data_IF_130786960030
#
_entry.id   IF_130786960030
#
_cell.length_a   1.000
_cell.length_b   1.000
_cell.length_c   1.000
_cell.angle_alpha   90.00
_cell.angle_beta   90.00
_cell.angle_gamma   90.00
#
_symmetry.space_group_name_H-M   'P 1'
#
loop_
_entity.id
_entity.type
_entity.pdbx_description
1 polymer ?
#
# COMPACT_ATOMS: atom_id res chain seq x y z
N UNK A 1 -3.64 4.53 -22.35
CA UNK A 1 -3.48 2.62 -22.73
C UNK A 1 -5.14 2.42 -22.09
N UNK A 2 -5.47 3.30 -20.64
CA UNK A 2 -6.55 3.16 -20.00
C UNK A 2 -7.74 3.34 -21.09
N UNK A 3 -8.16 4.91 -21.83
CA UNK A 3 -9.27 4.43 -22.98
C UNK A 3 -9.20 3.71 -24.19
N UNK A 4 -7.86 3.10 -24.46
CA UNK A 4 -7.85 2.05 -25.68
C UNK A 4 -8.32 0.80 -24.91
N UNK A 5 -7.79 0.13 -23.63
CA UNK A 5 -8.12 -0.93 -22.97
C UNK A 5 -9.68 -0.89 -22.77
N UNK A 6 -10.20 0.24 -22.68
CA UNK A 6 -11.61 0.48 -22.07
C UNK A 6 -12.50 -0.01 -23.21
N UNK A 7 -12.31 1.13 -24.77
CA UNK A 7 -12.59 1.24 -26.09
C UNK A 7 -12.75 -0.08 -26.76
N UNK A 8 -11.72 -1.36 -26.41
CA UNK A 8 -11.73 -2.13 -27.28
C UNK A 8 -12.39 -3.39 -26.60
N UNK A 9 -12.04 -3.09 -24.79
CA UNK A 9 -12.95 -4.30 -24.36
C UNK A 9 -14.16 -4.26 -24.34
N UNK A 10 -15.14 -2.47 -25.27
CA UNK A 10 -16.25 -2.47 -25.09
C UNK A 10 -16.85 -2.77 -25.91
N UNK A 11 -15.95 -2.75 -27.19
CA UNK A 11 -16.15 -3.09 -28.74
C UNK A 11 -15.99 -4.21 -28.81
N UNK A 12 -15.36 -5.51 -28.17
CA UNK A 12 -16.00 -6.66 -28.27
C UNK A 12 -16.91 -7.20 -27.38
N UNK A 13 -17.81 -6.29 -26.78
CA UNK A 13 -18.88 -6.47 -25.88
C UNK A 13 -18.50 -6.82 -24.57
N UNK A 14 -17.36 -6.59 -24.04
CA UNK A 14 -16.75 -7.51 -22.98
C UNK A 14 -17.14 -5.82 -21.71
N UNK A 15 -16.73 -5.52 -20.61
CA UNK A 15 -17.16 -4.64 -19.53
C UNK A 15 -15.74 -3.93 -19.32
N UNK A 16 -15.85 -3.05 -19.80
CA UNK A 16 -14.85 -1.88 -19.98
C UNK A 16 -13.98 -1.46 -18.83
N UNK A 17 -14.77 -1.41 -17.62
CA UNK A 17 -14.45 -1.20 -16.58
C UNK A 17 -13.31 -2.16 -15.40
N UNK A 18 -13.71 -3.45 -16.03
CA UNK A 18 -13.51 -4.81 -15.46
C UNK A 18 -11.69 -4.88 -16.46
N UNK A 19 -12.06 -4.54 -17.85
CA UNK A 19 -10.73 -4.30 -18.80
C UNK A 19 -9.58 -3.53 -18.24
N UNK A 20 -10.03 -2.28 -18.07
CA UNK A 20 -9.21 -1.12 -17.29
C UNK A 20 -8.46 -1.80 -15.96
N UNK A 21 -8.88 -2.23 -15.20
CA UNK A 21 -8.38 -2.20 -13.96
C UNK A 21 -7.70 -3.34 -14.14
N UNK A 22 -7.98 -4.70 -15.16
CA UNK A 22 -7.25 -5.74 -14.88
C UNK A 22 -5.72 -5.23 -15.57
N UNK A 23 -5.93 -4.67 -17.09
CA UNK A 23 -4.79 -3.56 -17.45
C UNK A 23 -3.79 -2.50 -16.30
N UNK A 24 -4.72 -2.14 -15.20
CA UNK A 24 -3.86 -1.42 -14.57
C UNK A 24 -3.21 -2.40 -12.97
N UNK A 25 -4.07 -3.18 -13.41
CA UNK A 25 -2.86 -4.67 -12.57
C UNK A 25 -1.30 -4.75 -12.64
N UNK A 26 -1.96 -4.91 -13.91
CA UNK A 26 -1.24 -5.50 -15.00
C UNK A 26 0.34 -4.84 -15.11
N UNK A 27 0.15 -3.56 -15.40
CA UNK A 27 1.08 -2.07 -15.51
C UNK A 27 1.52 -1.94 -14.15
N UNK A 28 0.55 -2.24 -13.18
CA UNK A 28 1.20 -1.81 -11.96
C UNK A 28 1.80 -2.98 -11.06
N UNK A 29 2.03 -3.94 -11.79
CA UNK A 29 3.05 -4.84 -11.04
C UNK A 29 4.01 -4.73 -11.93
N UNK A 30 4.50 -4.15 -13.16
CA UNK A 30 5.42 -4.22 -13.58
C UNK A 30 6.49 -3.02 -13.32
N UNK A 31 7.57 -3.34 -13.12
CA UNK A 31 8.90 -2.36 -12.73
C UNK A 31 8.85 -1.25 -14.15
N UNK A 32 9.00 -0.03 -14.02
CA UNK A 32 8.80 0.74 -15.13
C UNK A 32 9.50 2.42 -14.55
N UNK A 33 10.21 3.31 -15.36
CA UNK A 33 10.32 4.32 -15.02
C UNK A 33 9.67 5.39 -14.74
N UNK A 34 9.87 6.04 -13.65
CA UNK A 34 8.99 7.19 -12.95
C UNK A 34 7.60 6.27 -12.17
N UNK A 35 7.05 4.82 -11.77
CA UNK A 35 6.50 4.52 -11.66
C UNK A 35 5.72 5.55 -10.19
N UNK A 36 6.53 5.85 -9.32
CA UNK A 36 6.37 6.41 -8.11
C UNK A 36 5.34 8.05 -8.72
N UNK A 37 6.07 8.98 -9.52
CA UNK A 37 5.57 9.51 -10.26
C UNK A 37 3.83 9.70 -10.59
N UNK A 38 4.33 8.42 -11.63
CA UNK A 38 3.06 7.89 -12.36
C UNK A 38 2.08 7.81 -11.78
N UNK A 39 2.08 6.68 -10.75
CA UNK A 39 0.93 6.74 -9.71
C UNK A 39 0.21 7.58 -8.89
N UNK A 40 1.33 8.26 -8.27
CA UNK A 40 0.72 9.85 -7.26
C UNK A 40 -0.32 10.89 -8.53
N UNK A 41 0.47 11.29 -9.72
CA UNK A 41 -0.02 11.74 -10.59
C UNK A 41 -1.66 11.26 -10.58
N UNK A 42 -1.76 9.86 -11.07
CA UNK A 42 -3.32 9.39 -11.31
C UNK A 42 -4.15 9.34 -9.64
N UNK A 43 -3.39 9.17 -9.11
CA UNK A 43 -4.25 8.72 -7.76
C UNK A 43 -4.48 10.75 -7.09
N UNK A 44 -3.70 11.23 -7.60
CA UNK A 44 -4.51 12.98 -7.45
C UNK A 44 -5.60 13.23 -8.63
N UNK A 45 -5.79 12.50 -9.68
CA UNK A 45 -6.60 12.51 -10.67
C UNK A 45 -7.87 11.42 -10.86
N UNK A 46 -7.60 10.66 -9.59
CA UNK A 46 -8.73 9.65 -8.92
C UNK A 46 -9.10 10.24 -7.61
N UNK A 47 -8.29 11.15 -6.86
CA UNK A 47 -9.23 12.26 -5.93
C UNK A 47 -9.99 13.05 -6.68
N UNK A 48 -9.54 14.22 -7.44
CA UNK A 48 -10.35 15.07 -8.42
C UNK A 48 -11.81 14.42 -8.98
N UNK A 49 -11.50 13.49 -9.37
CA UNK A 49 -13.03 12.79 -10.15
C UNK A 49 -13.62 12.26 -9.02
N UNK A 50 -12.68 12.02 -8.35
CA UNK A 50 -14.12 11.16 -7.24
C UNK A 50 -14.87 12.44 -6.71
N UNK A 51 -14.37 13.72 -6.06
CA UNK A 51 -14.66 15.08 -5.66
C UNK A 51 -15.99 15.54 -6.91
N UNK A 52 -15.86 15.55 -7.64
CA UNK A 52 -16.83 16.02 -9.31
C UNK A 52 -17.74 15.18 -9.28
N UNK A 53 -17.53 14.12 -8.72
CA UNK A 53 -18.81 13.19 -8.91
C UNK A 53 -19.55 13.12 -7.73
N UNK A 54 -18.94 13.15 -6.54
CA UNK A 54 -19.87 13.51 -5.77
C UNK A 54 -20.86 14.62 -5.53
N UNK A 55 -19.92 15.65 -5.54
CA UNK A 55 -20.28 16.72 -5.96
C UNK A 55 -21.88 17.27 -6.74
N UNK A 56 -21.21 16.87 -8.18
CA UNK A 56 -22.26 16.77 -9.03
C UNK A 56 -23.58 16.10 -8.24
N UNK A 57 -23.49 14.46 -7.69
CA UNK A 57 -24.57 13.39 -7.67
C UNK A 57 -25.08 14.56 -6.14
N UNK A 58 -24.13 14.80 -5.46
CA UNK A 58 -24.35 15.78 -4.55
C UNK A 58 -25.78 16.94 -5.32
N UNK A 59 -25.73 17.39 -5.55
CA UNK A 59 -26.58 18.67 -6.88
C UNK A 59 -27.69 17.73 -7.38
N UNK A 60 -27.53 16.37 -7.65
CA UNK A 60 -28.45 16.03 -8.35
C UNK A 60 -29.64 15.63 -7.30
N UNK A 61 -29.27 15.26 -6.20
CA UNK A 61 -29.96 14.94 -5.07
C UNK A 61 -30.96 16.21 -4.81
N UNK A 62 -32.16 15.77 -4.60
CA UNK A 62 -33.83 16.66 -3.88
C UNK A 62 -33.59 16.10 -2.75
N UNK A 63 -33.15 17.00 -1.82
CA UNK A 63 -33.00 16.41 0.12
C UNK A 63 -34.61 16.31 0.56
N UNK A 64 -35.59 16.71 0.08
CA UNK A 64 -37.14 17.05 0.38
C UNK A 64 -37.32 15.17 -0.06
N UNK A 65 -37.18 14.77 -1.39
CA UNK A 65 -37.24 13.45 -1.65
C UNK A 65 -36.56 12.57 -0.91
N UNK A 66 -35.47 12.26 -0.58
CA UNK A 66 -34.44 11.82 0.49
C UNK A 66 -34.70 11.85 1.66
N UNK A 67 -35.07 12.72 2.08
CA UNK A 67 -35.82 12.84 3.93
C UNK A 67 -37.38 11.98 3.98
N UNK A 68 -38.07 11.52 2.58
CA UNK A 68 -38.83 11.38 2.64
C UNK A 68 -39.18 9.54 3.58
N UNK A 69 -40.01 9.34 4.55
CA UNK A 69 -40.13 8.36 5.50
C UNK A 69 -39.75 6.94 4.96
N UNK A 70 -40.39 6.94 3.91
CA UNK A 70 -40.29 5.68 2.95
C UNK A 70 -38.68 5.40 2.70
N UNK A 71 -38.07 5.98 1.95
CA UNK A 71 -36.52 5.86 1.41
C UNK A 71 -36.08 5.94 2.75
N UNK A 72 -36.06 6.49 4.08
CA UNK A 72 -35.14 6.59 5.27
C UNK A 72 -35.41 5.09 5.79
N UNK A 73 -36.98 4.73 5.91
CA UNK A 73 -36.72 3.44 6.56
C UNK A 73 -36.51 2.06 5.65
N UNK A 74 -36.84 2.18 4.64
CA UNK A 74 -36.51 1.11 3.27
C UNK A 74 -34.77 1.30 3.07
N UNK A 75 -34.36 2.40 3.26
CA UNK A 75 -32.82 2.84 3.02
C UNK A 75 -32.11 1.85 4.16
N UNK A 76 -32.65 2.19 5.58
CA UNK A 76 -31.96 1.68 6.74
C UNK A 76 -32.27 0.41 7.06
N UNK A 77 -33.52 -0.08 6.78
CA UNK A 77 -33.39 -1.51 6.70
C UNK A 77 -32.61 -2.56 5.77
N UNK A 78 -33.04 -1.95 4.67
CA UNK A 78 -31.75 -2.63 3.36
C UNK A 78 -30.15 -2.16 3.64
N UNK A 79 -29.78 -1.11 4.20
CA UNK A 79 -28.51 -0.86 4.64
C UNK A 79 -28.10 -1.69 5.58
N UNK A 80 -29.01 -1.84 6.58
CA UNK A 80 -28.60 -2.35 7.94
C UNK A 80 -28.12 -3.87 8.17
N UNK A 81 -29.63 -4.62 7.23
CA UNK A 81 -29.29 -5.81 6.21
C UNK A 81 -28.33 -6.35 5.93
N UNK A 82 -28.07 -5.88 4.57
CA UNK A 82 -26.82 -5.57 3.96
C UNK A 82 -25.60 -5.77 4.58
N UNK A 83 -25.33 -4.51 6.04
CA UNK A 83 -23.71 -4.26 6.67
C UNK A 83 -23.99 -5.79 7.62
N UNK A 84 -24.98 -5.72 8.27
CA UNK A 84 -25.14 -6.84 9.17
C UNK A 84 -25.09 -8.56 8.67
N UNK A 85 -25.69 -8.87 7.60
CA UNK A 85 -26.31 -10.06 7.27
C UNK A 85 -25.09 -10.30 5.81
N UNK A 86 -25.60 -9.45 4.82
CA UNK A 86 -25.32 -9.63 3.39
C UNK A 86 -23.48 -9.87 3.30
N UNK A 87 -23.13 -8.55 4.05
CA UNK A 87 -21.26 -8.45 4.01
C UNK A 87 -20.58 -9.62 4.83
N UNK A 88 -20.84 -10.01 6.19
CA UNK A 88 -20.15 -11.07 6.57
C UNK A 88 -20.44 -12.45 6.05
N UNK A 89 -22.03 -12.80 5.41
CA UNK A 89 -22.06 -13.97 4.75
C UNK A 89 -21.08 -13.73 3.33
N UNK A 90 -21.02 -12.79 2.61
CA UNK A 90 -20.16 -12.51 1.22
C UNK A 90 -18.72 -13.20 1.92
N UNK A 91 -18.68 -12.41 2.67
CA UNK A 91 -16.92 -12.63 3.14
C UNK A 91 -16.50 -13.77 3.76
N UNK A 92 -17.28 -14.47 5.20
CA UNK A 92 -17.21 -15.58 5.01
C UNK A 92 -17.12 -17.00 4.31
N UNK A 93 -18.05 -16.40 3.07
CA UNK A 93 -18.58 -17.41 1.76
C UNK A 93 -17.28 -17.16 1.09
N UNK A 94 -16.65 -16.51 0.36
CA UNK A 94 -15.54 -16.14 0.06
C UNK A 94 -14.05 -16.50 0.19
N UNK A 95 -13.81 -16.39 1.60
CA UNK A 95 -12.77 -16.38 2.60
C UNK A 95 -13.31 -17.71 2.82
N UNK A 96 -13.99 -18.91 2.85
CA UNK A 96 -13.79 -20.48 3.49
C UNK A 96 -13.09 -21.21 3.06
N UNK A 97 -12.45 -21.41 1.47
CA UNK A 97 -10.98 -21.80 1.22
C UNK A 97 -10.07 -21.24 1.14
N UNK A 98 -9.88 -19.92 1.99
CA UNK A 98 -8.83 -19.37 2.54
C UNK A 98 -8.81 -19.38 4.40
N UNK A 99 -8.31 -20.46 4.59
CA UNK A 99 -8.05 -21.33 6.17
C UNK A 99 -7.43 -20.01 7.19
N UNK A 100 -6.51 -19.86 6.43
CA UNK A 100 -5.07 -18.74 7.19
C UNK A 100 -5.98 -18.08 7.54
N UNK A 101 -6.45 -17.36 7.55
CA UNK A 101 -6.89 -16.01 7.29
C UNK A 101 -8.11 -16.30 9.15
N UNK A 102 -7.56 -15.83 10.14
CA UNK A 102 -7.78 -15.62 11.70
C UNK A 102 -9.56 -15.08 11.46
N UNK A 103 -10.18 -15.56 12.29
CA UNK A 103 -11.55 -15.04 12.49
C UNK A 103 -12.01 -13.92 12.83
N UNK A 104 -11.18 -13.08 13.50
CA UNK A 104 -11.21 -11.27 13.72
C UNK A 104 -10.93 -10.92 12.17
N UNK A 105 -9.50 -11.38 11.41
CA UNK A 105 -9.38 -11.11 10.70
C UNK A 105 -10.38 -10.67 9.22
N UNK A 106 -11.32 -11.90 9.33
CA UNK A 106 -12.32 -11.92 8.32
C UNK A 106 -13.46 -11.53 8.76
N UNK A 107 -14.16 -10.58 9.65
CA UNK A 107 -14.91 -9.73 10.88
C UNK A 107 -15.05 -8.77 10.32
N UNK A 108 -13.13 -8.57 10.20
CA UNK A 108 -12.92 -6.88 10.14
C UNK A 108 -12.92 -6.88 8.27
N UNK A 109 -12.46 -7.33 7.90
CA UNK A 109 -12.68 -7.66 6.42
C UNK A 109 -14.28 -7.36 5.56
N UNK A 110 -15.38 -8.16 6.30
CA UNK A 110 -16.97 -7.59 6.61
C UNK A 110 -16.71 -6.31 6.57
N UNK A 111 -16.25 -6.14 7.81
CA UNK A 111 -17.20 -4.59 8.48
C UNK A 111 -16.51 -3.17 7.65
N UNK A 112 -15.34 -3.17 6.90
CA UNK A 112 -14.34 -2.36 5.99
C UNK A 112 -15.20 -1.59 4.94
N UNK A 113 -16.24 -1.98 5.58
CA UNK A 113 -17.45 -1.60 3.91
C UNK A 113 -17.62 -0.99 3.16
N UNK A 114 -16.56 0.34 3.45
CA UNK A 114 -17.00 1.41 2.47
C UNK A 114 -17.93 1.34 1.25
N UNK A 115 -19.17 1.84 1.19
CA UNK A 115 -19.79 1.49 -0.18
C UNK A 115 -19.39 3.20 -0.81
N UNK A 116 -18.67 2.94 -1.58
CA UNK A 116 -18.15 4.22 -2.25
C UNK A 116 -18.73 5.05 -3.84
N UNK A 117 -18.60 5.72 -4.75
CA UNK A 117 -19.72 6.28 -5.38
C UNK A 117 -20.36 5.30 -6.32
N UNK A 118 -19.51 4.27 -6.47
CA UNK A 118 -19.88 3.01 -7.86
C UNK A 118 -21.19 2.79 -8.02
N UNK A 119 -21.87 2.73 -6.66
CA UNK A 119 -23.74 2.07 -6.46
C UNK A 119 -24.28 2.85 -7.09
N UNK A 120 -23.70 4.16 -6.45
CA UNK A 120 -24.58 5.53 -6.87
C UNK A 120 -24.80 5.51 -8.67
N UNK A 121 -23.51 5.52 -8.94
CA UNK A 121 -23.63 5.55 -10.48
C UNK A 121 -24.08 4.68 -11.09
N UNK A 122 -24.30 3.10 -10.74
CA UNK A 122 -25.70 1.94 -10.80
C UNK A 122 -27.37 2.16 -10.87
N UNK A 123 -26.96 2.73 -9.88
CA UNK A 123 -28.48 2.78 -9.50
C UNK A 123 -29.02 4.38 -10.19
N UNK A 124 -28.25 5.35 -11.40
CA UNK A 124 -28.29 5.87 -12.08
C UNK A 124 -28.88 5.58 -13.21
N UNK A 125 -28.13 4.33 -13.98
CA UNK A 125 -28.67 3.70 -15.23
C UNK A 125 -30.01 3.41 -15.22
N UNK A 126 -30.44 3.01 -14.50
CA UNK A 126 -31.70 2.86 -14.36
C UNK A 126 -32.54 3.90 -15.00
N UNK A 127 -32.58 4.56 -13.73
CA UNK A 127 -32.89 6.20 -13.90
C UNK A 127 -32.78 7.05 -14.85
N UNK A 128 -31.65 7.00 -15.70
CA UNK A 128 -31.81 7.64 -17.07
C UNK A 128 -32.53 6.64 -18.14
N UNK A 129 -32.34 5.04 -17.93
CA UNK A 129 -33.17 4.31 -18.72
C UNK A 129 -34.77 4.24 -18.80
N UNK A 130 -35.37 5.76 -17.86
CA UNK A 130 -36.57 5.75 -18.06
C UNK A 130 -37.42 4.73 -16.80
N UNK A 131 -36.70 3.73 -16.19
CA UNK A 131 -37.47 2.73 -15.60
C UNK A 131 -38.95 3.12 -14.45
N UNK A 132 -40.14 3.00 -14.47
CA UNK A 132 -40.54 2.94 -13.16
C UNK A 132 -39.72 3.09 -12.16
N UNK A 133 -40.15 3.64 -10.65
CA UNK A 133 -39.65 3.66 -9.71
C UNK A 133 -37.72 4.24 -9.34
N UNK A 134 -37.24 4.13 -10.50
CA UNK A 134 -35.62 4.15 -10.45
C UNK A 134 -35.03 5.18 -9.85
N UNK A 135 -36.04 6.30 -9.63
CA UNK A 135 -35.52 7.44 -9.00
C UNK A 135 -35.69 7.00 -7.16
N UNK A 136 -36.55 6.43 -7.02
CA UNK A 136 -36.44 5.86 -5.44
C UNK A 136 -35.88 4.74 -5.19
N UNK A 137 -35.06 3.95 -6.09
CA UNK A 137 -33.70 3.03 -5.74
C UNK A 137 -32.82 4.12 -6.04
N UNK A 138 -32.66 4.84 -7.16
CA UNK A 138 -31.41 5.84 -6.75
C UNK A 138 -31.23 6.53 -5.20
N UNK A 139 -32.22 7.06 -4.68
CA UNK A 139 -32.65 7.67 -3.75
C UNK A 139 -32.31 6.96 -2.43
N UNK A 140 -32.32 5.88 -2.13
CA UNK A 140 -32.35 4.44 -1.36
C UNK A 140 -30.23 4.20 -1.40
N UNK A 141 -29.92 3.93 -2.70
CA UNK A 141 -28.97 4.04 -2.92
C UNK A 141 -27.92 5.20 -2.51
N UNK A 142 -28.27 6.21 -2.92
CA UNK A 142 -27.44 7.19 -2.52
C UNK A 142 -27.66 7.15 -0.86
N UNK A 143 -28.69 7.56 -0.34
CA UNK A 143 -28.93 7.48 1.25
C UNK A 143 -27.97 6.30 2.19
N UNK A 144 -28.07 4.96 1.81
CA UNK A 144 -27.21 4.27 2.49
C UNK A 144 -25.92 4.27 2.23
N UNK A 145 -25.64 4.99 1.25
CA UNK A 145 -23.83 5.35 0.76
C UNK A 145 -23.60 6.54 1.76
N UNK A 146 -24.01 7.55 1.68
CA UNK A 146 -23.63 8.54 2.71
C UNK A 146 -23.84 8.31 4.20
N UNK A 147 -24.76 7.11 4.50
CA UNK A 147 -24.52 6.58 5.91
C UNK A 147 -24.00 5.35 6.26
N UNK A 148 -23.29 5.18 5.12
CA UNK A 148 -22.38 3.95 5.25
C UNK A 148 -21.00 5.05 5.15
N UNK A 149 -20.73 5.75 4.49
CA UNK A 149 -19.34 6.41 4.77
C UNK A 149 -19.21 7.72 5.60
N UNK A 150 -20.64 7.65 6.45
CA UNK A 150 -20.50 8.69 7.58
C UNK A 150 -20.22 7.50 8.96
N UNK A 151 -21.25 6.67 9.22
CA UNK A 151 -21.15 5.48 10.14
C UNK A 151 -19.38 4.28 9.98
N UNK A 152 -19.98 3.99 8.86
CA UNK A 152 -18.98 2.91 9.05
C UNK A 152 -16.87 3.38 8.51
N UNK A 153 -17.20 4.49 8.00
CA UNK A 153 -15.84 5.46 7.44
C UNK A 153 -15.09 5.72 8.79
N UNK A 154 -16.15 6.55 9.99
CA UNK A 154 -15.63 6.61 11.29
C UNK A 154 -15.40 5.35 11.99
N UNK A 155 -15.90 4.62 12.25
CA UNK A 155 -15.93 2.92 12.94
C UNK A 155 -14.79 2.16 12.40
N UNK A 156 -14.14 1.95 11.01
CA UNK A 156 -13.35 1.21 10.52
C UNK A 156 -12.08 1.73 11.74
N UNK A 157 -11.39 2.89 11.80
CA UNK A 157 -10.15 2.47 12.81
C UNK A 157 -10.67 1.87 14.17
N UNK A 158 -11.33 2.08 14.74
CA UNK A 158 -12.18 1.61 16.20
C UNK A 158 -12.39 0.50 16.37
N UNK A 159 -12.95 -0.19 15.13
CA UNK A 159 -13.14 -1.71 15.07
C UNK A 159 -12.17 -2.18 14.55
N UNK A 160 -10.68 -1.91 13.78
CA UNK A 160 -9.23 -2.57 13.86
C UNK A 160 -8.68 -2.44 15.19
N UNK A 161 -9.12 -1.54 16.24
CA UNK A 161 -8.90 -1.75 17.62
C UNK A 161 -9.27 -2.91 18.40
N UNK A 162 -10.32 -3.18 18.03
CA UNK A 162 -11.56 -3.67 19.10
C UNK A 162 -11.10 -5.27 18.90
N UNK A 163 -10.85 -5.32 17.62
CA UNK A 163 -10.93 -7.06 17.10
C UNK A 163 -9.49 -7.33 17.05
N UNK A 164 -8.60 -6.48 17.88
CA UNK A 164 -7.06 -6.68 18.17
C UNK A 164 -6.31 -6.78 16.98
N UNK A 165 -6.32 -6.57 15.51
CA UNK A 165 -5.84 -6.27 14.17
C UNK A 165 -5.31 -4.78 13.86
N UNK A 166 -5.30 -4.19 14.66
CA UNK A 166 -4.14 -2.96 14.89
C UNK A 166 -3.30 -3.39 15.36
N UNK A 167 -2.22 -3.75 15.16
CA UNK A 167 -0.84 -4.21 15.34
C UNK A 167 0.11 -3.07 16.03
N UNK A 168 -0.09 -3.12 17.29
CA UNK A 168 0.86 -2.07 18.23
C UNK A 168 2.35 -2.19 17.52
N UNK A 169 2.41 -2.30 16.50
CA UNK A 169 3.87 -2.38 15.75
C UNK A 169 4.52 -1.04 15.22
N UNK A 170 4.46 0.11 16.59
CA UNK A 170 5.36 1.15 16.57
C UNK A 170 6.86 0.86 17.54
N UNK A 171 7.58 -0.40 16.90
CA UNK A 171 9.06 -0.39 16.74
C UNK A 171 9.35 0.20 15.09
N UNK A 172 9.75 0.81 15.02
CA UNK A 172 9.71 1.25 13.86
C UNK A 172 10.73 0.01 13.16
N UNK A 173 10.36 -0.18 12.34
CA UNK A 173 11.37 -1.10 12.03
C UNK A 173 12.05 -0.39 11.32
N UNK A 174 13.51 -0.64 11.66
CA UNK A 174 14.61 0.32 11.33
C UNK A 174 14.54 0.35 9.87
N UNK A 175 14.08 1.88 9.18
CA UNK A 175 14.25 1.74 7.56
C UNK A 175 15.22 0.94 7.00
N UNK A 176 14.89 -0.01 6.14
CA UNK A 176 16.01 -0.72 5.08
C UNK A 176 16.38 0.44 4.46
N UNK A 177 17.71 1.53 4.87
CA UNK A 177 17.89 2.30 4.31
C UNK A 177 18.28 1.37 3.40
N UNK A 178 18.34 0.47 2.32
CA UNK A 178 18.86 0.04 1.41
C UNK A 178 17.38 -0.61 0.35
N UNK A 179 16.17 -0.26 0.92
CA UNK A 179 14.76 -0.22 0.05
C UNK A 179 14.80 0.70 -1.09
N UNK A 180 15.88 0.46 -2.54
CA UNK A 180 15.77 0.78 -3.90
C UNK A 180 15.92 2.69 -4.04
N UNK A 181 15.46 2.75 -3.12
CA UNK A 181 15.27 4.39 -3.53
C UNK A 181 16.51 5.21 -3.68
N UNK A 182 17.56 4.73 -2.84
CA UNK A 182 19.25 6.06 -3.11
C UNK A 182 19.69 5.06 -4.12
N UNK A 183 19.81 3.55 -4.75
CA UNK A 183 20.71 3.22 -5.83
C UNK A 183 20.18 3.91 -7.08
N UNK A 184 18.61 4.37 -7.33
CA UNK A 184 18.28 4.73 -8.35
C UNK A 184 18.60 6.26 -8.67
N UNK A 185 19.19 7.37 -7.60
CA UNK A 185 18.72 8.52 -8.02
C UNK A 185 20.63 8.69 -7.94
N UNK A 186 21.57 7.93 -7.13
CA UNK A 186 23.03 7.72 -7.17
C UNK A 186 23.44 6.98 -7.25
N UNK A 187 24.22 6.51 -7.87
CA UNK A 187 25.20 5.00 -8.64
C UNK A 187 25.89 4.35 -7.13
N UNK A 188 25.21 4.68 -5.90
CA UNK A 188 25.57 3.88 -4.82
C UNK A 188 25.59 3.11 -4.55
N UNK A 189 26.28 2.22 -4.24
CA UNK A 189 25.85 0.55 -3.51
C UNK A 189 26.28 0.81 -1.93
N UNK A 190 25.25 -0.06 -1.62
CA UNK A 190 25.35 -0.37 -0.85
C UNK A 190 25.41 -1.70 -0.22
N UNK A 191 26.51 -2.27 1.12
CA UNK A 191 27.03 -3.44 1.31
C UNK A 191 26.91 -3.67 2.90
N UNK A 192 26.58 -4.83 3.13
CA UNK A 192 26.85 -5.44 4.83
C UNK A 192 28.25 -5.74 5.23
N UNK A 193 29.51 -5.54 5.89
CA UNK A 193 30.52 -6.23 5.92
C UNK A 193 30.25 -6.03 7.29
N UNK A 194 30.85 -8.08 7.69
CA UNK A 194 31.02 -8.64 9.05
C UNK A 194 32.27 -8.49 9.26
N UNK A 195 32.56 -7.84 10.39
CA UNK A 195 33.84 -7.43 11.08
C UNK A 195 33.99 -9.04 11.66
N UNK A 196 35.57 -9.50 11.28
CA UNK A 196 36.06 -11.00 11.90
C UNK A 196 36.97 -10.49 12.20
N UNK A 197 37.73 -11.69 13.32
CA UNK A 197 39.15 -11.46 13.73
C UNK A 197 40.25 -11.29 12.41
N UNK A 198 40.36 -11.84 10.90
CA UNK A 198 40.75 -11.42 9.99
C UNK A 198 41.05 -9.33 9.94
N UNK A 199 40.48 -8.80 10.26
CA UNK A 199 39.72 -7.30 9.85
C UNK A 199 40.33 -6.55 10.72
N UNK A 200 40.34 -7.30 12.28
CA UNK A 200 41.04 -6.88 13.49
C UNK A 200 42.13 -6.54 13.65
N UNK A 201 42.90 -7.58 12.58
CA UNK A 201 44.25 -7.52 12.47
C UNK A 201 44.84 -6.13 11.95
N UNK A 202 43.88 -5.55 10.85
CA UNK A 202 44.44 -4.03 10.33
C UNK A 202 44.36 -2.90 11.67
N UNK A 203 43.28 -3.22 12.54
CA UNK A 203 43.40 -2.12 13.63
C UNK A 203 41.75 -2.59 14.31
N UNK A 204 41.71 -1.75 15.42
CA UNK A 204 40.33 -1.91 16.56
C UNK A 204 39.49 -0.92 16.01
N UNK A 205 39.66 0.58 15.45
CA UNK A 205 38.87 1.13 15.29
C UNK A 205 38.48 1.71 13.73
N UNK A 206 37.48 1.92 13.37
CA UNK A 206 37.20 2.43 12.10
C UNK A 206 37.76 3.12 11.27
N UNK A 207 38.63 4.28 11.95
CA UNK A 207 39.92 5.07 11.36
C UNK A 207 40.76 4.26 10.73
N UNK A 208 41.11 2.66 11.37
CA UNK A 208 41.98 1.95 10.86
C UNK A 208 42.04 0.76 10.06
N UNK A 209 40.79 0.62 9.50
CA UNK A 209 40.84 -0.29 8.33
C UNK A 209 40.68 1.03 7.49
N UNK A 210 41.37 0.46 6.55
CA UNK A 210 41.58 0.98 5.03
C UNK A 210 40.56 0.57 3.97
N UNK A 211 39.42 1.75 4.26
CA UNK A 211 38.03 1.47 3.51
C UNK A 211 38.46 2.63 2.16
N UNK A 212 38.17 1.91 0.73
CA UNK A 212 38.58 2.61 -0.23
C UNK A 212 38.11 4.10 -0.27
N UNK A 213 38.36 4.65 -1.26
CA UNK A 213 37.97 6.30 -1.27
C UNK A 213 36.34 6.34 -1.62
N UNK A 214 35.64 7.31 -1.17
CA UNK A 214 34.38 6.98 -1.46
C UNK A 214 33.37 6.95 -0.74
N UNK A 215 34.16 5.88 0.43
CA UNK A 215 33.36 5.02 0.92
C UNK A 215 33.06 5.67 2.31
N UNK A 216 31.29 5.45 2.87
CA UNK A 216 31.28 5.63 4.12
C UNK A 216 30.26 4.45 5.24
N UNK A 217 30.70 4.52 6.10
CA UNK A 217 30.08 3.39 7.36
C UNK A 217 29.37 4.59 8.40
N UNK A 218 27.72 4.22 7.63
CA UNK A 218 26.45 4.51 8.22
C UNK A 218 26.27 4.40 9.23
N UNK A 219 26.36 2.75 9.56
CA UNK A 219 25.74 2.05 11.08
C UNK A 219 26.79 0.99 11.40
N UNK A 220 26.69 1.05 12.75
CA UNK A 220 27.71 -0.64 13.34
C UNK A 220 26.57 -0.67 13.86
N UNK A 221 25.74 -2.63 13.86
CA UNK A 221 25.27 -3.51 14.71
C UNK A 221 26.59 -4.43 15.43
N UNK A 222 25.85 -4.13 16.72
CA UNK A 222 26.33 -4.79 17.79
C UNK A 222 25.50 -5.88 18.46
N UNK A 223 25.76 -6.86 18.01
CA UNK A 223 24.39 -7.78 19.17
C UNK A 223 23.28 -7.36 18.63
N UNK A 224 21.84 -6.85 19.29
CA UNK A 224 20.43 -5.73 18.48
C UNK A 224 21.00 -4.68 19.00
N UNK A 225 21.94 -4.21 19.49
CA UNK A 225 22.58 -3.03 19.44
C UNK A 225 22.46 -2.23 18.18
N UNK A 226 21.95 -1.12 17.49
CA UNK A 226 22.58 -0.03 16.32
C UNK A 226 22.45 1.48 16.60
N UNK A 227 23.98 1.88 16.06
CA UNK A 227 24.23 3.27 16.80
C UNK A 227 25.19 3.60 15.29
N UNK A 228 25.12 5.12 14.84
CA UNK A 228 26.09 5.58 14.06
C UNK A 228 27.59 5.53 14.78
N UNK A 229 28.22 5.07 14.21
CA UNK A 229 29.72 4.97 14.67
C UNK A 229 30.52 6.35 14.35
N UNK A 230 31.75 6.56 14.87
CA UNK A 230 32.65 7.65 14.67
C UNK A 230 34.10 7.12 14.03
N UNK A 231 34.93 7.94 13.73
CA UNK A 231 36.28 7.49 13.72
C UNK A 231 36.89 6.83 14.73
N UNK A 232 36.45 6.96 16.10
CA UNK A 232 37.33 6.31 17.01
C UNK A 232 36.90 5.37 17.48
N UNK A 233 35.47 4.73 16.77
CA UNK A 233 34.65 3.87 17.29
C UNK A 233 35.68 2.39 17.23
N UNK A 234 35.62 1.91 18.32
CA UNK A 234 36.36 0.66 18.46
C UNK A 234 35.26 -0.42 17.68
N UNK A 235 35.74 -1.79 17.27
CA UNK A 235 35.46 -2.57 16.79
C UNK A 235 35.31 -3.81 17.03
N UNK A 236 34.65 -5.01 17.10
CA UNK A 236 34.87 -6.02 17.96
C UNK A 236 34.47 -7.22 16.85
N UNK A 237 34.78 -8.10 17.21
CA UNK A 237 34.53 -9.33 16.26
C UNK A 237 33.11 -10.06 16.44
N UNK A 238 32.51 -10.09 15.35
CA UNK A 238 30.77 -10.01 14.96
C UNK A 238 30.27 -8.61 14.91
N UNK A 239 31.14 -7.95 15.07
CA UNK A 239 30.10 -6.41 14.88
C UNK A 239 29.68 -6.42 13.14
N UNK A 240 28.78 -6.31 12.94
CA UNK A 240 28.16 -5.40 11.11
C UNK A 240 28.27 -4.07 11.09
N UNK A 241 29.06 -3.67 9.62
CA UNK A 241 29.22 -2.17 9.59
C UNK A 241 28.46 -2.79 8.24
N UNK A 242 27.18 -1.31 7.83
CA UNK A 242 26.60 -0.89 6.39
C UNK A 242 27.70 -0.03 5.93
N UNK A 243 27.79 -0.01 4.97
CA UNK A 243 28.62 0.92 3.95
C UNK A 243 28.59 1.36 3.34
N UNK A 244 28.40 2.13 2.53
CA UNK A 244 27.55 3.26 1.54
C UNK A 244 28.82 3.86 0.62
N UNK A 245 29.05 3.12 -0.62
CA UNK A 245 30.20 3.74 -1.69
C UNK A 245 29.57 4.06 -3.26
N UNK A 246 30.45 4.73 -3.22
CA UNK A 246 29.54 5.66 -5.22
C UNK A 246 29.86 4.66 -6.18
N UNK A 247 30.83 3.30 -5.36
CA UNK A 247 31.53 2.83 -6.92
C UNK A 247 31.68 1.30 -6.44
N UNK A 248 30.98 0.56 -7.77
CA UNK A 248 30.91 -0.87 -7.73
C UNK A 248 31.85 -1.76 -7.60
N UNK A 249 32.78 -1.50 -8.40
CA UNK A 249 34.36 -1.53 -8.38
C UNK A 249 35.03 -1.68 -6.90
N UNK A 250 34.61 -0.69 -5.82
CA UNK A 250 35.20 0.11 -4.64
C UNK A 250 34.56 -1.10 -3.68
N UNK A 251 33.30 -2.10 -3.87
CA UNK A 251 32.67 -2.95 -3.18
C UNK A 251 33.64 -4.13 -2.89
N UNK A 252 33.98 -4.23 -4.35
CA UNK A 252 34.74 -5.30 -4.57
C UNK A 252 36.00 -5.35 -4.04
N UNK A 253 36.90 -4.38 -3.87
CA UNK A 253 38.21 -3.86 -3.69
C UNK A 253 38.00 -4.03 -1.93
N UNK A 254 36.96 -3.63 -1.53
CA UNK A 254 36.59 -3.11 0.20
C UNK A 254 37.10 -5.30 0.26
N UNK A 255 36.16 -5.84 -0.16
CA UNK A 255 36.16 -7.19 -0.22
C UNK A 255 37.53 -7.82 -0.35
N UNK A 256 38.18 -7.23 -1.17
CA UNK A 256 39.87 -7.77 -1.49
C UNK A 256 40.56 -7.02 -0.28
N UNK A 257 40.65 -5.98 -0.07
CA UNK A 257 41.70 -5.59 0.76
C UNK A 257 41.41 -5.86 2.35
N UNK A 258 39.80 -6.59 2.76
CA UNK A 258 39.51 -6.70 3.87
C UNK A 258 39.91 -8.72 3.99
N UNK A 259 40.34 -8.90 3.04
CA UNK A 259 40.10 -10.44 2.78
C UNK A 259 39.12 -11.36 2.92
N UNK A 260 38.20 -10.80 2.67
CA UNK A 260 36.80 -11.39 2.98
C UNK A 260 36.64 -11.87 1.28
N UNK A 261 37.41 -12.80 0.80
CA UNK A 261 37.45 -13.00 -0.35
C UNK A 261 35.93 -14.68 -0.99
N UNK A 262 35.67 -14.62 0.04
CA UNK A 262 34.35 -16.19 0.32
C UNK A 262 33.39 -15.38 0.03
N UNK A 263 32.80 -14.50 0.14
CA UNK A 263 31.54 -14.12 0.98
C UNK A 263 30.78 -12.78 0.44
N UNK A 264 31.69 -12.79 -1.32
CA UNK A 264 31.17 -11.39 -2.45
C UNK A 264 29.55 -12.37 -2.93
N UNK A 265 28.59 -11.91 -2.22
CA UNK A 265 27.32 -11.69 -3.33
C UNK A 265 27.61 -11.41 -4.22
N UNK A 266 26.32 -12.40 -5.20
CA UNK A 266 26.58 -12.15 -6.40
C UNK A 266 26.13 -10.59 -7.13
N UNK A 267 26.74 -10.59 -7.73
CA UNK A 267 26.61 -8.60 -8.39
C UNK A 267 25.48 -9.42 -9.82
N UNK A 268 23.96 -9.36 -9.10
CA UNK A 268 22.91 -9.43 -9.99
C UNK A 268 22.09 -8.04 -9.59
#
# INVERSE_FOLDING_TARGET
CAFFIYSFTDFIHGNGFLGVYVGGLIIGNHKFVHKKSIIKFFDGLTWLAQIVLFLTLGLLVNPSELLNPEVIITGLLVGFFMIIFGRPISVLLSLLPFRKIPFNARMYISWVGLRGAVPIVFAMYPWIAGLENAKLIFNIVFFITIISLIIQGTTVPSMAKLLGIFDNAKIPKPINFLDSDFTDATKSSSCEIIITDNVLKLGHRIMDIPFPDKTLVVMLKRGEHYFIPNGKTELFDGDKLLIITDDKEAVLETYRQIGLQKEIPPLD
#
